data_IF_857283411648
#
_entry.id   IF_857283411648
#
_cell.length_a   1.000
_cell.length_b   1.000
_cell.length_c   1.000
_cell.angle_alpha   90.00
_cell.angle_beta   90.00
_cell.angle_gamma   90.00
#
_symmetry.space_group_name_H-M   'P 1'
#
loop_
_entity.id
_entity.type
_entity.pdbx_description
1 polymer ?
#
# COMPACT_ATOMS: atom_id res chain seq x y z
N UNK A 1 45.53 -20.89 -6.98
CA UNK A 1 44.83 -20.18 -7.50
C UNK A 1 43.27 -20.22 -7.13
N UNK A 2 42.44 -19.66 -6.29
CA UNK A 2 41.14 -19.69 -5.76
C UNK A 2 40.66 -18.56 -5.98
N UNK A 3 39.29 -18.73 -6.98
CA UNK A 3 38.52 -17.51 -7.29
C UNK A 3 36.91 -18.35 -7.32
N UNK A 4 36.50 -18.56 -5.95
CA UNK A 4 35.48 -18.64 -5.72
C UNK A 4 34.84 -17.18 -5.48
N UNK A 5 34.16 -16.64 -6.36
CA UNK A 5 33.22 -15.39 -6.19
C UNK A 5 31.94 -15.67 -7.04
N UNK A 6 30.96 -16.34 -5.93
CA UNK A 6 29.71 -16.72 -5.71
C UNK A 6 29.08 -15.23 -5.10
N UNK A 7 29.02 -14.60 -6.18
CA UNK A 7 27.96 -13.44 -6.04
C UNK A 7 26.79 -13.86 -5.28
N UNK A 8 26.80 -14.01 -4.03
CA UNK A 8 25.02 -14.04 -3.35
C UNK A 8 24.38 -12.88 -3.57
N UNK A 9 23.58 -12.46 -4.77
CA UNK A 9 22.90 -11.59 -4.55
C UNK A 9 21.88 -11.70 -3.60
N UNK A 10 21.54 -11.02 -2.70
CA UNK A 10 20.90 -11.12 -1.23
C UNK A 10 19.74 -10.82 -1.84
N UNK A 11 19.56 -11.51 -2.51
CA UNK A 11 17.65 -11.59 -2.88
C UNK A 11 16.73 -10.98 -1.69
N UNK A 12 16.42 -10.07 -1.83
CA UNK A 12 15.22 -9.37 -0.78
C UNK A 12 14.05 -9.86 -1.59
N UNK A 13 13.74 -10.98 -0.45
CA UNK A 13 12.44 -11.54 -1.04
C UNK A 13 11.28 -10.15 -1.04
N UNK A 14 10.93 -9.71 -1.99
CA UNK A 14 10.11 -8.90 -2.10
C UNK A 14 8.41 -9.91 -2.11
N UNK A 15 7.50 -8.62 -0.84
CA UNK A 15 6.34 -8.59 -0.88
C UNK A 15 5.77 -8.54 -1.96
N UNK A 16 4.34 -9.61 -2.19
CA UNK A 16 3.25 -9.23 -3.25
C UNK A 16 2.30 -8.83 -2.50
N UNK A 17 1.65 -7.56 -2.44
CA UNK A 17 0.37 -6.92 -2.01
C UNK A 17 -0.74 -7.03 -2.67
N UNK A 18 -1.58 -7.80 -2.71
CA UNK A 18 -2.52 -6.97 -3.69
C UNK A 18 -4.06 -5.99 -3.43
N UNK A 19 -4.37 -5.26 -4.70
CA UNK A 19 -5.29 -4.56 -4.09
C UNK A 19 -6.63 -4.63 -3.89
N UNK A 20 -7.21 -6.14 -3.89
CA UNK A 20 -8.37 -6.53 -2.85
C UNK A 20 -8.20 -6.57 -1.21
N UNK A 21 -7.26 -7.18 -0.69
CA UNK A 21 -6.16 -7.23 0.60
C UNK A 21 -6.85 -8.35 1.24
N UNK A 22 -7.70 -9.48 0.16
CA UNK A 22 -7.89 -10.85 0.47
C UNK A 22 -8.16 -11.13 2.24
N UNK A 23 -6.79 -11.04 2.68
CA UNK A 23 -6.40 -11.85 3.91
C UNK A 23 -6.31 -11.14 5.04
N UNK A 24 -6.80 -9.30 4.83
CA UNK A 24 -7.31 -8.41 5.76
C UNK A 24 -8.07 -8.89 6.78
N UNK A 25 -7.26 -9.36 8.13
CA UNK A 25 -8.00 -10.46 8.81
C UNK A 25 -8.66 -9.14 10.32
N UNK A 26 -8.09 -7.80 10.08
CA UNK A 26 -8.64 -6.99 10.67
C UNK A 26 -10.09 -6.48 10.33
N UNK A 27 -10.60 -6.65 9.04
CA UNK A 27 -11.63 -6.33 8.30
C UNK A 27 -12.53 -7.26 8.52
N UNK A 28 -13.64 -7.24 8.98
CA UNK A 28 -14.42 -8.65 9.13
C UNK A 28 -15.28 -8.39 7.67
N UNK A 29 -15.54 -6.84 7.21
CA UNK A 29 -16.85 -6.85 6.27
C UNK A 29 -16.36 -5.81 5.39
N UNK A 30 -16.39 -6.10 4.29
CA UNK A 30 -15.67 -5.42 2.97
C UNK A 30 -16.52 -5.68 1.83
N UNK A 31 -16.61 -4.50 0.98
CA UNK A 31 -16.87 -4.51 -0.14
C UNK A 31 -15.96 -3.98 -1.36
N UNK A 32 -16.02 -4.99 -2.67
CA UNK A 32 -14.75 -4.40 -3.52
C UNK A 32 -15.15 -4.23 -5.16
N UNK A 33 -14.17 -3.37 -5.61
CA UNK A 33 -14.40 -3.19 -6.78
C UNK A 33 -13.11 -2.45 -6.93
N UNK A 34 -13.02 -3.09 -8.62
CA UNK A 34 -11.87 -2.75 -9.60
C UNK A 34 -12.43 -2.27 -10.71
N UNK A 35 -11.46 -1.38 -11.58
CA UNK A 35 -11.83 -0.73 -13.15
C UNK A 35 -10.11 -0.69 -13.64
N UNK A 36 -10.10 -0.73 -14.92
CA UNK A 36 -9.05 -0.19 -15.56
C UNK A 36 -9.45 1.19 -16.09
N UNK A 37 -8.21 2.31 -15.98
CA UNK A 37 -9.13 3.26 -16.49
C UNK A 37 -7.52 4.04 -17.42
N UNK A 38 -8.30 4.65 -18.76
CA UNK A 38 -7.17 5.44 -19.48
C UNK A 38 -8.05 6.83 -19.82
N UNK A 39 -7.22 8.01 -19.49
CA UNK A 39 -7.27 9.38 -19.78
C UNK A 39 -6.06 9.92 -20.00
N UNK A 40 -6.26 11.22 -20.06
CA UNK A 40 -5.24 12.02 -20.81
C UNK A 40 -4.48 12.13 -19.61
N UNK A 41 -4.80 11.94 -18.24
CA UNK A 41 -3.79 12.31 -17.40
C UNK A 41 -3.95 11.27 -16.34
N UNK A 42 -4.68 9.92 -16.59
CA UNK A 42 -3.68 8.54 -16.13
C UNK A 42 -4.31 6.86 -17.21
N UNK A 43 -3.24 6.39 -16.78
CA UNK A 43 -3.24 5.25 -17.60
C UNK A 43 -3.50 4.04 -16.62
N UNK A 44 -4.03 3.17 -16.07
CA UNK A 44 -3.72 2.10 -15.33
C UNK A 44 -4.80 1.39 -14.96
N UNK A 45 -4.46 0.63 -13.77
CA UNK A 45 -6.06 0.24 -12.77
C UNK A 45 -6.20 0.92 -11.64
N UNK A 46 -7.32 0.36 -10.93
CA UNK A 46 -8.17 1.01 -9.89
C UNK A 46 -8.65 0.09 -9.12
N UNK A 47 -8.46 -0.06 -7.91
CA UNK A 47 -9.05 -0.52 -7.19
C UNK A 47 -9.64 0.04 -6.14
N UNK A 48 -11.16 -0.23 -5.41
CA UNK A 48 -11.68 0.21 -4.25
C UNK A 48 -12.19 -0.61 -2.82
N UNK A 49 -11.47 -0.39 -2.29
CA UNK A 49 -12.30 -0.73 -0.83
C UNK A 49 -12.75 -0.33 0.23
N UNK A 50 -14.28 -0.83 0.31
CA UNK A 50 -15.20 -0.45 0.86
C UNK A 50 -14.88 -1.16 2.56
N UNK A 51 -14.73 -0.31 3.30
CA UNK A 51 -14.59 -1.49 4.97
C UNK A 51 -16.09 -0.63 5.52
N UNK A 52 -16.47 -2.00 5.28
CA UNK A 52 -17.80 -2.39 5.88
C UNK A 52 -17.43 -2.22 7.50
N UNK A 53 -17.02 -2.91 7.97
CA UNK A 53 -16.87 -3.29 9.51
C UNK A 53 -15.39 -3.86 9.69
N UNK A 54 -14.80 -3.24 10.81
CA UNK A 54 -13.49 -3.86 11.69
C UNK A 54 -13.75 -4.48 12.56
N UNK A 55 -13.07 -4.82 13.17
CA UNK A 55 -12.90 -5.93 13.99
C UNK A 55 -12.08 -4.34 15.87
N UNK A 56 -11.42 -3.60 15.07
CA UNK A 56 -10.86 -2.77 15.87
C UNK A 56 -9.93 -1.66 14.87
N UNK A 57 -10.31 -0.22 14.93
CA UNK A 57 -9.79 1.07 14.70
C UNK A 57 -8.04 0.99 13.99
N UNK A 58 -7.56 0.88 12.48
CA UNK A 58 -5.98 1.10 12.27
C UNK A 58 -5.59 2.33 12.40
N UNK A 59 -4.79 2.90 13.76
CA UNK A 59 -4.30 3.95 14.04
C UNK A 59 -3.22 3.81 13.80
N UNK A 60 -2.23 4.58 12.94
CA UNK A 60 -0.49 4.71 12.87
C UNK A 60 0.15 6.74 13.23
N UNK A 61 0.72 6.56 14.26
CA UNK A 61 1.31 7.43 14.68
C UNK A 61 2.22 8.02 13.61
N UNK A 62 2.41 9.30 13.65
CA UNK A 62 3.13 10.01 13.19
C UNK A 62 3.58 10.97 13.67
N UNK A 63 4.94 10.82 14.53
CA UNK A 63 5.86 11.90 16.17
C UNK A 63 4.41 11.81 17.39
N UNK A 64 3.97 12.92 17.56
CA UNK A 64 3.08 13.56 18.18
C UNK A 64 1.71 12.83 18.07
N UNK A 65 1.68 12.72 16.60
CA UNK A 65 0.37 12.47 16.38
C UNK A 65 -0.34 11.74 15.94
N UNK A 66 -1.34 11.16 16.15
CA UNK A 66 -2.53 9.77 15.57
C UNK A 66 -3.30 10.07 14.83
N UNK A 67 -3.16 8.98 13.82
CA UNK A 67 -4.42 9.38 12.69
C UNK A 67 -4.64 7.90 12.52
N UNK A 68 -6.04 7.84 12.37
CA UNK A 68 -6.59 6.53 12.15
C UNK A 68 -6.86 6.27 10.78
N UNK A 69 -6.50 5.40 9.97
CA UNK A 69 -6.92 5.02 8.56
C UNK A 69 -7.51 3.82 8.46
N UNK A 70 -7.93 3.12 9.28
CA UNK A 70 -9.18 2.48 8.91
C UNK A 70 -9.83 2.29 9.85
N UNK A 71 -11.18 2.73 9.88
CA UNK A 71 -12.34 2.16 10.49
C UNK A 71 -13.85 1.50 9.96
N UNK A 72 -14.87 1.60 10.24
CA UNK A 72 -16.14 1.35 10.01
C UNK A 72 -16.21 2.33 9.23
N UNK A 73 -16.80 2.43 8.22
CA UNK A 73 -17.29 2.72 6.65
C UNK A 73 -16.36 3.86 5.93
N UNK A 74 -14.76 3.70 6.45
CA UNK A 74 -13.74 4.03 5.71
C UNK A 74 -13.86 3.68 4.45
N UNK A 75 -13.39 4.07 2.78
CA UNK A 75 -12.59 3.84 1.79
C UNK A 75 -10.89 3.71 1.28
N UNK A 76 -10.86 3.00 1.09
CA UNK A 76 -9.15 2.87 0.15
C UNK A 76 -9.42 2.42 -1.07
N UNK A 77 -9.17 4.36 -1.79
CA UNK A 77 -8.79 4.32 -3.15
C UNK A 77 -7.66 3.91 -3.65
N UNK A 78 -7.48 2.78 -4.36
CA UNK A 78 -5.85 2.58 -5.13
C UNK A 78 -5.90 2.75 -6.42
N UNK A 79 -4.76 3.38 -6.68
CA UNK A 79 -4.26 3.70 -7.97
C UNK A 79 -2.82 2.51 -8.65
N UNK A 80 -2.78 1.74 -9.57
CA UNK A 80 -1.83 1.20 -10.03
C UNK A 80 -1.49 2.15 -11.77
N UNK A 81 -0.47 2.89 -11.86
CA UNK A 81 -0.70 3.57 -12.72
C UNK A 81 0.38 2.63 -13.86
N UNK A 82 0.19 2.34 -15.12
CA UNK A 82 0.97 1.28 -16.05
C UNK A 82 2.14 2.00 -16.63
N UNK A 83 3.22 1.13 -16.09
CA UNK A 83 4.85 1.10 -16.80
C UNK A 83 5.29 2.08 -15.72
N UNK A 84 4.65 2.45 -14.48
CA UNK A 84 5.29 2.86 -13.53
C UNK A 84 5.56 2.28 -12.34
N UNK A 85 6.56 2.67 -11.40
CA UNK A 85 7.06 1.76 -9.91
C UNK A 85 6.64 2.31 -8.88
N UNK A 86 4.99 2.56 -8.74
CA UNK A 86 4.70 2.93 -7.47
C UNK A 86 2.76 2.87 -7.47
N UNK A 87 2.23 2.52 -6.67
CA UNK A 87 1.08 2.27 -6.27
C UNK A 87 0.35 3.59 -5.47
N UNK A 88 -0.35 4.65 -5.46
CA UNK A 88 -0.98 5.41 -4.47
C UNK A 88 -2.29 4.90 -4.04
N UNK A 89 -2.58 4.54 -2.95
CA UNK A 89 -3.68 4.19 -1.70
C UNK A 89 -4.02 5.57 -1.03
N UNK A 90 -5.37 6.67 -1.46
CA UNK A 90 -5.79 7.42 -1.18
C UNK A 90 -6.86 7.29 0.21
N UNK A 91 -6.93 7.01 1.44
CA UNK A 91 -7.84 6.96 2.41
C UNK A 91 -8.69 7.88 2.91
N UNK A 92 -10.06 7.42 3.10
CA UNK A 92 -10.97 8.45 3.29
C UNK A 92 -12.04 7.74 4.43
N UNK A 93 -11.90 8.62 5.27
CA UNK A 93 -13.17 8.72 6.36
C UNK A 93 -14.31 8.37 6.01
N UNK A 94 -15.32 7.84 6.97
CA UNK A 94 -16.92 7.67 6.73
C UNK A 94 -17.42 8.77 6.45
N UNK A 95 -16.73 9.77 6.24
CA UNK A 95 -17.62 11.78 5.87
C UNK A 95 -16.99 11.82 4.09
N UNK A 96 -16.23 10.58 4.02
CA UNK A 96 -15.08 10.52 3.20
C UNK A 96 -14.60 11.86 2.78
N UNK A 97 -13.96 12.32 3.47
CA UNK A 97 -12.39 13.15 3.52
C UNK A 97 -11.18 12.47 3.46
N UNK A 98 -10.63 12.81 3.05
CA UNK A 98 -9.12 12.29 2.59
C UNK A 98 -8.25 12.61 3.98
N UNK A 99 -8.17 11.35 4.46
CA UNK A 99 -6.99 11.05 5.71
C UNK A 99 -6.00 11.13 5.41
N UNK A 100 -5.41 10.38 4.66
CA UNK A 100 -4.03 10.60 3.37
C UNK A 100 -3.62 9.83 2.59
N UNK A 101 -2.59 10.24 1.73
CA UNK A 101 -2.25 9.30 0.71
C UNK A 101 -1.16 8.49 1.07
N UNK A 102 -0.75 7.00 0.79
CA UNK A 102 0.27 6.28 1.10
C UNK A 102 0.80 5.84 -0.56
N UNK A 103 1.89 5.94 -0.76
CA UNK A 103 2.48 5.72 -1.93
C UNK A 103 3.42 4.56 -1.44
N UNK A 104 3.41 3.10 -1.83
CA UNK A 104 4.11 2.78 -1.80
C UNK A 104 5.33 2.08 -3.23
N UNK A 105 6.60 2.51 -3.11
CA UNK A 105 7.03 1.87 -4.34
C UNK A 105 7.32 0.65 -4.33
N UNK A 106 7.18 0.44 -5.75
CA UNK A 106 7.46 -1.11 -5.86
C UNK A 106 8.37 -1.53 -7.13
N UNK A 107 8.81 -2.77 -7.43
CA UNK A 107 9.18 -3.10 -8.85
C UNK A 107 8.51 -2.87 -10.00
N UNK A 108 7.21 -3.81 -9.54
CA UNK A 108 6.42 -4.34 -10.58
C UNK A 108 5.21 -3.69 -9.98
N UNK A 109 4.07 -3.69 -11.35
CA UNK A 109 2.28 -4.00 -10.82
C UNK A 109 2.08 -4.65 -12.14
N UNK A 110 1.19 -5.43 -11.40
CA UNK A 110 0.49 -6.75 -12.31
C UNK A 110 -0.91 -7.02 -12.38
N UNK A 111 -1.39 -8.03 -12.60
CA UNK A 111 -2.74 -8.25 -12.39
C UNK A 111 -2.68 -9.87 -12.20
N UNK A 112 -3.37 -10.34 -11.41
CA UNK A 112 -3.27 -11.62 -10.81
C UNK A 112 -4.80 -11.94 -12.25
N UNK A 113 -5.54 -13.62 -12.27
CA UNK A 113 -6.15 -14.39 -13.16
C UNK A 113 -7.88 -13.69 -13.01
N UNK A 114 -8.15 -12.70 -11.63
CA UNK A 114 -9.15 -12.13 -11.46
C UNK A 114 -9.07 -10.93 -11.55
N UNK A 115 -7.96 -9.97 -12.63
CA UNK A 115 -7.62 -8.78 -12.77
C UNK A 115 -7.72 -7.90 -11.65
N UNK A 116 -7.44 -8.73 -10.24
CA UNK A 116 -6.78 -8.03 -9.21
C UNK A 116 -5.43 -7.44 -9.69
N UNK A 117 -5.12 -5.84 -9.27
CA UNK A 117 -3.89 -5.57 -9.31
C UNK A 117 -3.08 -5.95 -8.12
N UNK A 118 -1.57 -6.35 -8.39
CA UNK A 118 -1.23 -6.42 -7.26
C UNK A 118 0.74 -5.77 -7.47
N UNK A 119 1.11 -5.74 -6.52
CA UNK A 119 2.28 -5.01 -6.42
C UNK A 119 3.87 -5.99 -5.56
N UNK A 120 4.98 -6.02 -6.55
CA UNK A 120 5.66 -6.70 -5.78
C UNK A 120 6.58 -5.23 -4.79
N UNK A 121 6.35 -5.33 -3.75
CA UNK A 121 6.96 -3.84 -2.92
C UNK A 121 8.22 -4.05 -2.34
N UNK A 122 8.90 -2.49 -2.58
CA UNK A 122 10.28 -2.65 -2.55
C UNK A 122 10.48 -2.10 -1.02
N UNK A 123 9.39 -2.00 -0.08
CA UNK A 123 9.67 -1.61 1.46
C UNK A 123 9.88 0.00 1.98
N UNK A 124 9.35 0.76 0.74
CA UNK A 124 10.00 1.99 0.13
C UNK A 124 8.45 2.47 0.46
N UNK A 125 8.24 3.40 1.42
CA UNK A 125 6.61 3.95 1.58
C UNK A 125 6.79 5.88 1.51
N UNK A 126 6.00 6.50 0.75
CA UNK A 126 5.43 7.93 1.27
C UNK A 126 4.69 7.84 1.27
N UNK A 127 4.07 8.47 2.53
CA UNK A 127 2.77 9.11 3.24
C UNK A 127 3.01 10.87 3.20
N UNK A 128 1.81 11.04 2.47
CA UNK A 128 1.41 12.64 2.10
C UNK A 128 -0.05 12.70 3.28
N UNK A 129 0.06 14.28 4.27
CA UNK A 129 -0.72 14.03 4.99
C UNK A 129 -2.03 14.77 4.70
N UNK A 130 -3.24 15.63 4.72
CA UNK A 130 -3.69 16.91 4.16
C UNK A 130 -3.12 17.86 3.98
N UNK A 131 -2.26 18.28 5.15
CA UNK A 131 -1.40 19.56 5.62
C UNK A 131 -0.65 19.73 4.68
N UNK A 132 -0.14 18.43 3.78
CA UNK A 132 1.06 18.72 2.35
C UNK A 132 2.53 18.21 3.12
N UNK A 133 2.34 17.86 4.79
CA UNK A 133 3.16 17.27 5.26
C UNK A 133 3.52 15.60 4.71
N UNK A 134 5.05 15.25 4.82
CA UNK A 134 5.29 14.57 3.53
C UNK A 134 6.33 13.30 4.65
N UNK A 135 5.85 12.25 4.97
CA UNK A 135 7.09 11.08 5.72
C UNK A 135 7.41 10.35 4.75
N UNK A 136 8.47 9.93 4.57
CA UNK A 136 9.19 8.93 4.28
C UNK A 136 9.36 7.97 5.31
N UNK A 137 8.71 6.39 4.62
CA UNK A 137 8.93 5.18 5.70
C UNK A 137 9.73 4.01 4.85
N UNK A 138 10.65 3.33 5.81
CA UNK A 138 11.35 2.32 5.26
C UNK A 138 11.37 0.93 5.70
N UNK A 139 11.59 -0.02 5.53
CA UNK A 139 11.84 -1.71 6.07
C UNK A 139 12.76 -1.16 7.17
N UNK A 140 13.75 -0.72 7.79
CA UNK A 140 14.59 -0.61 8.98
C UNK A 140 13.51 -0.01 9.89
N UNK A 141 12.73 1.25 9.67
CA UNK A 141 11.61 1.53 10.43
C UNK A 141 10.70 0.24 10.91
N UNK A 142 10.75 -0.70 10.05
CA UNK A 142 9.46 -2.02 10.50
C UNK A 142 10.40 -3.06 10.93
N UNK A 143 11.41 -3.03 10.93
CA UNK A 143 12.54 -3.95 11.39
C UNK A 143 12.67 -3.59 12.91
N UNK A 144 11.77 -3.59 14.15
CA UNK A 144 12.35 -3.47 15.67
C UNK A 144 14.23 -4.20 15.66
N UNK A 145 15.03 -3.47 15.94
CA UNK A 145 16.25 -3.99 16.07
C UNK A 145 16.42 -5.33 16.61
N UNK A 146 16.59 -6.12 15.34
CA UNK A 146 17.09 -7.39 16.15
C UNK A 146 18.56 -7.31 16.38
N UNK A 147 18.93 -6.74 17.37
CA UNK A 147 20.12 -6.48 18.19
C UNK A 147 20.20 -7.63 19.56
N UNK A 148 19.74 -8.54 19.57
CA UNK A 148 20.63 -8.94 20.99
C UNK A 148 20.64 -10.69 20.62
#
# INVERSE_FOLDING_TARGET
MCLKRGCRRECRLLKRKHGDRADWKRVLEKRYAQAELATETFAGHLSLLSIVKVSEPLCVSYGDSKLCIADDGYLWLQQFPSGKRHSVTTMFDSEGRIVQWYIDICQTIGLNEDNVPWIDDLFLDIVVLPSGETIQKDASDFFPQLAI
#
